data_IF_470688403399
#
_entry.id   IF_470688403399
#
_cell.length_a   1.000
_cell.length_b   1.000
_cell.length_c   1.000
_cell.angle_alpha   90.00
_cell.angle_beta   90.00
_cell.angle_gamma   90.00
#
_symmetry.space_group_name_H-M   'P 1'
#
loop_
_entity.id
_entity.type
_entity.pdbx_description
1 polymer ?
#
# COMPACT_ATOMS: atom_id res chain seq x y z
N UNK A 1 2.25 -22.15 -17.14
CA UNK A 1 2.37 -22.56 -15.64
C UNK A 1 3.36 -21.40 -15.30
N UNK A 2 3.61 -20.39 -14.17
CA UNK A 2 4.49 -20.37 -14.14
C UNK A 2 5.72 -19.91 -14.09
N UNK A 3 7.03 -20.75 -14.40
CA UNK A 3 8.29 -20.97 -14.64
C UNK A 3 9.54 -20.19 -14.15
N UNK A 4 8.85 -19.10 -13.03
CA UNK A 4 10.29 -17.97 -12.61
C UNK A 4 11.09 -19.27 -11.26
N UNK A 5 12.22 -18.49 -10.78
CA UNK A 5 12.87 -19.09 -9.90
C UNK A 5 12.08 -18.31 -8.31
N UNK A 6 11.88 -17.32 -8.65
CA UNK A 6 11.24 -16.57 -7.19
C UNK A 6 10.23 -15.24 -7.89
N UNK A 7 9.16 -15.07 -6.78
CA UNK A 7 8.39 -14.01 -6.93
C UNK A 7 8.21 -13.13 -5.85
N UNK A 8 8.62 -11.66 -5.67
CA UNK A 8 7.83 -11.13 -4.50
C UNK A 8 7.08 -10.21 -4.86
N UNK A 9 6.05 -9.94 -4.02
CA UNK A 9 4.98 -9.86 -3.91
C UNK A 9 5.04 -8.26 -2.75
N UNK A 10 4.74 -7.20 -3.10
CA UNK A 10 4.63 -5.75 -1.69
C UNK A 10 3.29 -5.38 -2.33
N UNK A 11 2.71 -4.72 -1.00
CA UNK A 11 2.05 -3.79 -1.21
C UNK A 11 2.31 -2.61 -1.89
N UNK A 12 1.45 -1.76 -2.94
CA UNK A 12 1.27 -0.82 -3.79
C UNK A 12 2.40 0.36 -2.71
N UNK A 13 1.27 0.80 -1.69
CA UNK A 13 1.82 1.60 -0.51
C UNK A 13 2.78 2.00 0.33
N UNK A 14 3.67 0.66 0.26
CA UNK A 14 5.07 -0.13 1.07
C UNK A 14 6.14 0.27 -0.78
N UNK A 15 5.71 0.35 -1.77
CA UNK A 15 6.57 0.97 -2.65
C UNK A 15 6.91 2.21 -2.92
N UNK A 16 5.80 3.01 -2.88
CA UNK A 16 5.83 4.47 -2.42
C UNK A 16 6.71 4.99 -1.61
N UNK A 17 6.34 4.07 -0.48
CA UNK A 17 6.72 5.13 0.74
C UNK A 17 8.42 4.63 1.20
N UNK A 18 8.81 3.35 0.07
CA UNK A 18 10.61 2.74 0.19
C UNK A 18 11.18 3.72 -0.79
N UNK A 19 10.27 4.30 -2.04
CA UNK A 19 11.01 5.47 -2.39
C UNK A 19 11.18 6.70 -2.14
N UNK A 20 10.16 7.22 -1.23
CA UNK A 20 9.97 8.53 -1.14
C UNK A 20 10.88 8.55 0.51
N UNK A 21 11.33 7.18 0.80
CA UNK A 21 12.56 7.71 2.01
C UNK A 21 11.63 8.42 3.32
N UNK A 22 10.80 8.04 3.60
CA UNK A 22 9.99 8.59 4.57
C UNK A 22 9.45 7.70 5.48
N UNK A 23 9.75 7.97 7.11
CA UNK A 23 9.05 6.88 7.80
C UNK A 23 6.98 6.99 8.79
N UNK A 24 6.89 7.94 8.44
CA UNK A 24 5.45 8.67 8.81
C UNK A 24 5.13 9.07 7.46
N UNK A 25 4.06 8.53 6.77
CA UNK A 25 3.01 9.15 5.82
C UNK A 25 1.93 8.10 6.01
N UNK A 26 0.94 9.02 5.11
CA UNK A 26 -0.41 8.55 4.02
C UNK A 26 -0.29 7.97 2.63
N UNK A 27 -0.60 6.47 2.72
CA UNK A 27 -0.64 6.19 1.15
C UNK A 27 -2.18 6.50 0.68
N UNK A 28 -2.51 7.49 -0.01
CA UNK A 28 -3.71 7.11 -0.97
C UNK A 28 -3.31 6.52 -2.45
N UNK A 29 -3.71 5.17 -2.70
CA UNK A 29 -4.26 4.89 -3.58
C UNK A 29 -5.43 4.61 -4.42
N UNK A 30 -6.02 5.07 -5.31
CA UNK A 30 -7.26 5.34 -6.11
C UNK A 30 -6.85 4.34 -7.84
N UNK A 31 -8.16 3.28 -7.61
CA UNK A 31 -8.35 2.94 -8.84
C UNK A 31 -9.74 2.58 -9.02
N UNK A 32 -9.64 2.14 -9.86
CA UNK A 32 -10.97 2.65 -10.67
C UNK A 32 -12.10 2.31 -10.06
N UNK A 33 -12.82 1.85 -9.10
CA UNK A 33 -13.51 1.13 -8.32
C UNK A 33 -13.37 1.21 -6.84
N UNK A 34 -12.05 1.06 -6.29
CA UNK A 34 -11.43 1.43 -5.47
C UNK A 34 -10.42 1.74 -4.56
N UNK A 35 -10.53 3.04 -4.02
CA UNK A 35 -9.95 3.65 -3.20
C UNK A 35 -9.20 3.36 -1.95
N UNK A 36 -7.94 2.79 -1.75
CA UNK A 36 -7.20 2.59 -0.41
C UNK A 36 -6.19 3.62 0.64
N UNK A 37 -6.82 3.67 1.81
CA UNK A 37 -6.23 4.79 2.46
C UNK A 37 -5.30 3.70 3.18
N UNK A 38 -3.88 4.05 3.43
CA UNK A 38 -3.33 3.41 4.70
C UNK A 38 -2.10 4.14 4.95
N UNK A 39 -2.54 4.53 6.47
CA UNK A 39 -1.52 4.75 7.14
C UNK A 39 -0.58 4.26 7.91
N UNK A 40 0.88 4.77 7.59
CA UNK A 40 2.28 4.00 7.81
C UNK A 40 2.44 5.13 8.92
N UNK A 41 2.90 4.53 9.74
CA UNK A 41 3.43 5.19 11.02
C UNK A 41 4.97 4.63 11.83
N UNK A 42 6.15 5.25 11.47
CA UNK A 42 7.44 4.49 11.83
C UNK A 42 7.66 3.07 10.90
N UNK A 43 7.34 3.54 10.00
CA UNK A 43 7.77 2.06 8.79
C UNK A 43 6.40 0.82 9.10
N UNK A 44 5.71 1.10 9.99
CA UNK A 44 4.23 0.05 10.58
C UNK A 44 2.72 0.72 10.25
N UNK A 45 2.56 -0.11 9.10
CA UNK A 45 1.23 0.36 8.48
C UNK A 45 0.06 -0.24 9.89
N UNK A 46 -0.89 0.84 10.12
CA UNK A 46 -1.81 0.62 11.31
C UNK A 46 -2.90 0.19 10.88
N UNK A 47 -3.38 -1.51 11.17
CA UNK A 47 -4.28 -2.14 10.17
C UNK A 47 -5.60 -1.54 10.59
N UNK A 48 -5.80 -1.08 12.28
CA UNK A 48 -7.05 -0.80 12.37
C UNK A 48 -7.38 0.82 11.53
N UNK A 49 -6.33 1.54 11.08
CA UNK A 49 -6.90 2.61 10.54
C UNK A 49 -6.51 2.48 8.33
N UNK A 50 -6.53 1.87 8.15
CA UNK A 50 -7.12 0.75 6.84
C UNK A 50 -8.18 1.07 6.42
N UNK A 51 -8.44 1.98 5.66
CA UNK A 51 -9.78 2.89 4.90
C UNK A 51 -10.04 1.89 3.80
N UNK A 52 -11.14 1.50 3.42
CA UNK A 52 -11.02 0.92 1.76
C UNK A 52 -12.47 1.61 1.42
N UNK A 53 -12.76 2.32 0.54
CA UNK A 53 -13.74 3.38 -0.33
C UNK A 53 -14.01 2.41 -1.16
N UNK A 54 -15.43 2.25 -1.53
CA UNK A 54 -15.64 1.75 -2.83
C UNK A 54 -16.22 2.63 -3.31
N UNK A 55 -15.87 3.28 -4.70
CA UNK A 55 -17.21 4.37 -5.70
C UNK A 55 -18.12 3.47 -6.10
N UNK A 56 -19.62 3.43 -5.58
CA UNK A 56 -20.70 3.01 -6.27
C UNK A 56 -20.71 3.31 -7.82
#
# INVERSE_FOLDING_TARGET
TFTSPCFYLSLLAFLSLYASFMITCIVFDSFDCVSHTVPIFEVFALPHAILRLVLA
#
